data_IF_935675686889
#
_entry.id   IF_935675686889
#
_cell.length_a   1.000
_cell.length_b   1.000
_cell.length_c   1.000
_cell.angle_alpha   90.00
_cell.angle_beta   90.00
_cell.angle_gamma   90.00
#
_symmetry.space_group_name_H-M   'P 1'
#
loop_
_entity.id
_entity.type
_entity.pdbx_description
1 polymer ?
#
# COMPACT_ATOMS: atom_id res chain seq x y z
N UNK A 1 -41.68 -40.74 27.71
CA UNK A 1 -40.28 -41.83 27.62
C UNK A 1 -39.22 -40.99 26.95
N UNK A 2 -37.98 -40.53 26.98
CA UNK A 2 -36.80 -39.58 26.55
C UNK A 2 -36.47 -39.54 24.67
N UNK A 3 -36.11 -38.75 24.09
CA UNK A 3 -34.74 -38.30 24.45
C UNK A 3 -35.18 -37.49 23.28
N UNK A 4 -34.09 -36.29 23.54
CA UNK A 4 -32.81 -35.24 23.31
C UNK A 4 -31.98 -35.71 22.07
N UNK A 5 -32.06 -35.10 21.14
CA UNK A 5 -31.13 -34.69 20.40
C UNK A 5 -30.60 -33.39 19.65
N UNK A 6 -29.59 -32.95 19.96
CA UNK A 6 -29.66 -31.54 19.08
C UNK A 6 -28.98 -31.45 17.99
N UNK A 7 -29.42 -30.16 17.26
CA UNK A 7 -29.14 -30.00 16.14
C UNK A 7 -29.15 -28.54 16.10
N UNK A 8 -27.77 -28.01 16.30
CA UNK A 8 -27.46 -26.52 16.58
C UNK A 8 -27.90 -25.69 14.74
N UNK A 9 -28.67 -24.40 15.42
CA UNK A 9 -28.88 -23.32 14.61
C UNK A 9 -27.68 -23.15 13.17
N UNK A 10 -27.94 -23.38 12.41
CA UNK A 10 -26.93 -23.11 11.01
C UNK A 10 -26.00 -21.30 11.30
N UNK A 11 -24.95 -21.36 11.91
CA UNK A 11 -24.66 -19.79 12.24
C UNK A 11 -24.32 -18.99 10.57
N UNK A 12 -25.03 -18.04 10.86
CA UNK A 12 -24.53 -16.93 9.66
C UNK A 12 -23.11 -17.05 9.31
N UNK A 13 -22.95 -17.13 7.73
CA UNK A 13 -21.76 -16.38 7.50
C UNK A 13 -22.08 -15.15 7.27
N UNK A 14 -21.65 -14.32 8.54
CA UNK A 14 -21.09 -12.85 8.07
C UNK A 14 -20.03 -12.63 7.35
N UNK A 15 -20.07 -12.91 6.25
CA UNK A 15 -18.97 -12.59 5.29
C UNK A 15 -19.57 -11.04 5.01
N UNK A 16 -19.15 -10.33 5.95
CA UNK A 16 -18.77 -8.60 6.37
C UNK A 16 -18.35 -8.35 4.33
N UNK A 17 -18.87 -8.94 3.06
CA UNK A 17 -18.69 -8.01 2.28
C UNK A 17 -18.54 -6.73 2.36
N UNK A 18 -16.89 -6.33 2.76
CA UNK A 18 -16.83 -4.60 3.14
C UNK A 18 -17.00 -4.38 1.58
N UNK A 19 -18.16 -3.41 1.83
CA UNK A 19 -18.51 -3.33 0.07
C UNK A 19 -17.48 -1.91 -0.70
N UNK A 20 -16.70 -2.70 -1.64
CA UNK A 20 -16.27 -1.91 -2.17
C UNK A 20 -16.93 -0.75 -2.69
N UNK A 21 -16.68 0.42 -2.14
CA UNK A 21 -17.29 1.43 -2.53
C UNK A 21 -16.35 1.99 -3.63
N UNK A 22 -16.96 1.63 -4.99
CA UNK A 22 -16.53 1.85 -6.05
C UNK A 22 -16.17 3.38 -6.32
N UNK A 23 -14.99 4.16 -5.92
CA UNK A 23 -14.72 5.28 -6.09
C UNK A 23 -15.23 5.63 -7.86
N UNK A 24 -16.27 6.23 -7.61
CA UNK A 24 -16.76 6.91 -8.95
C UNK A 24 -14.82 7.53 -9.35
N UNK A 25 -15.33 7.21 -11.05
CA UNK A 25 -13.93 7.57 -11.84
C UNK A 25 -14.00 9.40 -11.50
N UNK A 26 -13.43 9.65 -10.16
CA UNK A 26 -12.92 10.93 -10.32
C UNK A 26 -11.29 10.68 -10.68
N UNK A 27 -10.62 11.66 -11.94
CA UNK A 27 -10.10 11.78 -12.88
C UNK A 27 -8.82 12.28 -11.79
N UNK A 28 -8.30 12.11 -10.49
CA UNK A 28 -7.62 12.42 -9.41
C UNK A 28 -6.00 12.14 -9.71
N UNK A 29 -5.31 13.14 -10.88
CA UNK A 29 -4.40 13.94 -11.43
C UNK A 29 -3.02 13.35 -10.13
N UNK A 30 -3.87 12.69 -8.90
CA UNK A 30 -2.76 12.70 -7.82
C UNK A 30 -2.23 11.33 -7.71
N UNK A 31 -0.86 11.08 -7.38
CA UNK A 31 -0.34 9.57 -7.34
C UNK A 31 0.21 10.03 -6.11
N UNK A 32 0.35 8.75 -4.86
CA UNK A 32 0.76 8.88 -4.22
C UNK A 32 1.82 7.63 -3.85
N UNK A 33 2.88 7.75 -3.75
CA UNK A 33 4.17 6.77 -3.75
C UNK A 33 4.63 6.73 -2.45
N UNK A 34 5.14 5.91 -1.85
CA UNK A 34 5.74 5.35 -0.88
C UNK A 34 6.86 4.43 -0.62
N UNK A 35 8.25 4.96 -0.59
CA UNK A 35 9.72 4.58 -0.49
C UNK A 35 10.07 4.00 1.03
N UNK A 36 10.66 2.76 1.39
CA UNK A 36 11.07 2.79 2.78
C UNK A 36 12.42 3.22 2.13
N UNK A 37 13.32 3.68 3.13
CA UNK A 37 14.78 3.69 3.01
C UNK A 37 15.75 2.57 4.29
N UNK A 38 16.58 2.45 3.50
CA UNK A 38 17.52 1.61 4.18
C UNK A 38 17.66 2.22 5.86
N UNK A 39 18.27 1.05 6.23
CA UNK A 39 18.32 1.46 7.63
C UNK A 39 19.83 1.70 7.46
N UNK A 40 20.51 3.27 8.23
CA UNK A 40 21.76 4.16 7.92
C UNK A 40 22.41 3.33 9.38
N UNK A 41 23.84 3.91 9.24
CA UNK A 41 24.45 3.00 9.64
C UNK A 41 24.58 3.43 11.70
N UNK A 42 23.96 4.79 11.89
CA UNK A 42 23.56 4.65 13.26
C UNK A 42 22.81 4.48 13.65
N UNK A 43 21.76 3.70 13.13
CA UNK A 43 20.51 2.77 13.43
C UNK A 43 21.19 1.62 13.64
N UNK A 44 22.40 1.06 12.59
CA UNK A 44 22.43 0.01 12.77
C UNK A 44 23.60 -0.67 14.12
N UNK A 45 24.40 0.60 14.71
CA UNK A 45 24.67 0.83 15.60
C UNK A 45 24.07 0.70 17.03
N UNK A 46 23.28 1.10 16.60
CA UNK A 46 22.43 1.12 18.29
C UNK A 46 20.88 0.09 17.58
N UNK A 47 21.79 -1.29 16.98
CA UNK A 47 21.00 -2.03 17.38
C UNK A 47 19.31 -2.02 16.58
N UNK A 48 18.97 -1.03 15.76
CA UNK A 48 17.30 -0.56 15.42
C UNK A 48 16.98 -1.58 14.85
N UNK A 49 15.84 -2.18 14.16
CA UNK A 49 15.21 -2.75 13.55
C UNK A 49 14.14 -2.26 12.50
N UNK A 50 13.91 -2.84 11.47
CA UNK A 50 12.78 -2.35 10.62
C UNK A 50 12.01 -2.87 10.57
N UNK A 51 11.12 -1.93 11.51
CA UNK A 51 9.26 -2.32 11.69
C UNK A 51 8.14 -2.65 10.35
N UNK A 52 9.04 -1.67 9.14
CA UNK A 52 8.04 -1.94 7.85
C UNK A 52 8.00 -3.02 7.28
N UNK A 53 6.98 -3.59 6.83
CA UNK A 53 6.71 -4.78 5.47
C UNK A 53 6.09 -3.98 4.66
N UNK A 54 6.71 -4.60 3.37
CA UNK A 54 6.11 -4.11 2.74
C UNK A 54 5.34 -5.37 1.51
N UNK A 55 3.95 -5.03 1.00
CA UNK A 55 3.39 -5.64 0.29
C UNK A 55 2.89 -5.38 -0.62
N UNK A 56 4.01 -6.12 -1.38
CA UNK A 56 3.76 -5.27 -3.12
C UNK A 56 2.56 -5.48 -4.06
N UNK A 57 2.16 -6.60 -3.78
CA UNK A 57 1.04 -7.63 -4.34
C UNK A 57 -0.46 -6.22 -3.93
N UNK A 58 -0.38 -5.95 -2.68
CA UNK A 58 -1.62 -5.21 -2.42
C UNK A 58 -1.07 -3.42 -2.82
N UNK A 59 0.09 -3.42 -3.12
CA UNK A 59 0.52 -1.80 -3.24
C UNK A 59 0.67 -1.11 -1.63
N UNK A 60 0.53 -1.95 -0.84
CA UNK A 60 0.51 -1.51 0.67
C UNK A 60 1.89 -1.52 1.51
N UNK A 61 1.62 -1.15 2.64
CA UNK A 61 3.08 -1.56 4.01
C UNK A 61 2.39 -1.81 5.18
N UNK A 62 2.73 -2.51 5.86
CA UNK A 62 2.35 -2.80 7.18
C UNK A 62 3.23 -2.71 8.33
N UNK A 63 2.88 -2.15 9.14
CA UNK A 63 3.28 -1.89 10.68
C UNK A 63 2.54 -2.73 11.35
N UNK A 64 3.49 -3.59 12.66
CA UNK A 64 2.64 -3.88 13.77
C UNK A 64 1.02 -4.32 13.33
N UNK A 65 1.04 -5.35 12.23
CA UNK A 65 0.17 -6.18 11.82
C UNK A 65 -1.39 -5.09 11.40
N UNK A 66 -0.62 -3.62 11.22
CA UNK A 66 -1.62 -2.69 10.81
C UNK A 66 -1.13 -2.49 9.24
N UNK A 67 -2.04 -2.91 8.38
CA UNK A 67 -1.98 -2.32 7.18
C UNK A 67 -2.36 -1.27 6.20
N UNK A 68 -1.44 -0.21 5.30
CA UNK A 68 -1.66 1.23 4.95
C UNK A 68 -1.46 1.48 3.59
N UNK A 69 -2.41 1.71 2.86
CA UNK A 69 -2.62 1.82 1.33
C UNK A 69 -4.34 0.84 0.77
N UNK A 70 -4.15 1.06 -0.47
CA UNK A 70 -3.66 0.48 -1.52
C UNK A 70 -2.63 2.16 -1.84
N UNK A 71 -1.28 2.16 -2.09
CA UNK A 71 -0.72 3.54 -2.86
C UNK A 71 -0.81 3.25 -4.67
N UNK A 72 -0.47 4.68 -5.13
CA UNK A 72 0.09 4.49 -6.39
C UNK A 72 1.23 3.26 -6.67
N UNK A 73 2.66 3.96 -5.73
CA UNK A 73 3.15 2.51 -6.12
C UNK A 73 3.72 2.29 -4.38
N UNK A 74 4.44 1.36 -4.25
CA UNK A 74 5.01 1.05 -2.95
C UNK A 74 6.90 0.21 -3.28
N UNK A 75 7.81 0.78 -2.82
CA UNK A 75 8.90 0.84 -3.23
C UNK A 75 9.90 0.24 -1.69
N UNK A 76 10.59 -0.65 -1.96
CA UNK A 76 11.28 -1.27 -0.38
C UNK A 76 12.51 -0.92 -0.81
N UNK A 77 13.31 -0.84 0.57
CA UNK A 77 14.55 -0.35 1.04
C UNK A 77 15.85 -0.83 -0.21
N UNK A 78 15.63 -1.78 -1.07
CA UNK A 78 16.28 -2.17 -2.25
C UNK A 78 16.55 -1.41 -3.78
N UNK A 79 15.01 -0.59 -4.01
CA UNK A 79 14.82 -0.03 -4.88
C UNK A 79 15.39 1.05 -4.91
N UNK A 80 16.09 1.40 -6.10
CA UNK A 80 16.91 2.21 -6.64
C UNK A 80 16.75 3.54 -7.01
N UNK A 81 17.03 4.42 -6.93
CA UNK A 81 16.61 5.90 -7.31
C UNK A 81 16.20 6.19 -8.70
N UNK A 82 17.02 5.12 -9.54
CA UNK A 82 16.70 5.54 -10.81
C UNK A 82 15.40 4.77 -11.39
N UNK A 83 14.67 3.49 -10.90
CA UNK A 83 14.19 2.25 -10.72
C UNK A 83 12.35 3.72 -10.50
N UNK A 84 12.55 4.13 -9.17
CA UNK A 84 11.78 5.17 -8.79
C UNK A 84 11.34 6.27 -9.37
N UNK A 85 12.61 6.57 -10.44
CA UNK A 85 12.44 7.87 -11.31
C UNK A 85 12.01 7.79 -12.12
N UNK A 86 11.85 6.19 -13.22
CA UNK A 86 11.17 6.10 -14.03
C UNK A 86 10.03 5.59 -14.10
N UNK A 87 9.77 4.84 -12.57
CA UNK A 87 8.34 4.32 -12.48
C UNK A 87 7.29 5.68 -12.66
N UNK A 88 8.18 6.43 -11.86
CA UNK A 88 7.02 8.14 -11.28
C UNK A 88 6.85 9.31 -11.89
N UNK A 89 8.15 9.77 -12.39
CA UNK A 89 8.51 10.70 -12.61
C UNK A 89 8.72 11.12 -14.26
N UNK A 90 9.13 9.63 -14.97
CA UNK A 90 9.96 9.79 -16.50
C UNK A 90 8.47 10.48 -17.18
N UNK A 91 7.20 9.63 -16.61
CA UNK A 91 6.20 9.81 -17.27
C UNK A 91 5.08 10.96 -17.22
N UNK A 92 5.86 11.75 -16.09
CA UNK A 92 5.50 13.54 -16.13
C UNK A 92 6.17 14.33 -17.04
N UNK A 93 7.69 14.00 -16.86
CA UNK A 93 8.43 14.64 -18.00
C UNK A 93 7.57 14.87 -19.51
N UNK A 94 7.24 13.81 -20.20
CA UNK A 94 5.87 13.75 -21.58
C UNK A 94 4.98 14.86 -21.16
N UNK A 95 4.13 14.84 -20.15
CA UNK A 95 2.97 15.64 -20.18
C UNK A 95 3.65 17.72 -19.38
N UNK A 96 5.09 17.10 -18.97
CA UNK A 96 5.73 18.69 -18.44
C UNK A 96 5.77 19.09 -20.40
N UNK A 97 6.30 18.14 -21.09
CA UNK A 97 6.58 18.93 -22.52
C UNK A 97 5.48 18.80 -23.39
N UNK A 98 4.46 18.96 -23.14
CA UNK A 98 2.98 19.07 -23.86
C UNK A 98 2.22 19.79 -23.15
N UNK A 99 3.04 20.62 -22.57
CA UNK A 99 2.69 21.71 -21.93
C UNK A 99 1.66 21.81 -20.55
N UNK A 100 1.46 21.20 -19.89
CA UNK A 100 0.90 20.23 -18.95
C UNK A 100 1.98 20.43 -17.21
N UNK A 101 1.10 21.48 -16.51
CA UNK A 101 1.99 21.47 -14.99
C UNK A 101 1.78 20.07 -14.00
N UNK A 102 3.09 19.41 -13.87
CA UNK A 102 3.13 18.46 -13.15
C UNK A 102 3.80 19.03 -11.56
N UNK A 103 3.93 18.30 -10.35
CA UNK A 103 4.32 18.69 -9.03
C UNK A 103 4.67 17.46 -8.13
N UNK A 104 5.63 17.08 -8.10
CA UNK A 104 6.28 15.94 -7.60
C UNK A 104 6.77 16.46 -6.07
N UNK A 105 6.25 16.13 -4.61
CA UNK A 105 6.78 16.26 -3.23
C UNK A 105 6.86 14.91 -2.89
N UNK A 106 8.10 15.17 -2.03
CA UNK A 106 9.13 14.38 -1.21
C UNK A 106 9.10 14.38 0.32
#
# INVERSE_FOLDING_TARGET
MNETVYGKPLKMFDVTMSARKKVSETTSNLRVAVRVRPINATERGEKCTNIVKVEREKMAISLNKKSFGPFYRVYDSHTTQTEIYDDLVSSQIKKVIAGFNCTVFA
#
